data_IF_705536084234
#
_entry.id   IF_705536084234
#
_cell.length_a   1.000
_cell.length_b   1.000
_cell.length_c   1.000
_cell.angle_alpha   90.00
_cell.angle_beta   90.00
_cell.angle_gamma   90.00
#
_symmetry.space_group_name_H-M   'P 1'
#
loop_
_entity.id
_entity.type
_entity.pdbx_description
1 polymer ?
#
# COMPACT_ATOMS: atom_id res chain seq x y z
N UNK A 1 -16.48 -25.37 -9.69
CA UNK A 1 -17.27 -24.25 -10.26
C UNK A 1 -15.46 -23.62 -8.98
N UNK A 2 -14.93 -22.43 -9.21
CA UNK A 2 -14.10 -21.99 -8.44
C UNK A 2 -14.60 -20.74 -8.13
N UNK A 3 -14.91 -20.75 -6.64
CA UNK A 3 -14.73 -19.70 -5.64
C UNK A 3 -14.98 -18.21 -5.96
N UNK A 4 -16.17 -17.62 -5.44
CA UNK A 4 -16.06 -16.37 -5.21
C UNK A 4 -15.08 -15.41 -4.82
N UNK A 5 -14.34 -15.38 -4.17
CA UNK A 5 -13.31 -14.50 -3.17
C UNK A 5 -12.31 -14.18 -4.71
N UNK A 6 -12.63 -14.65 -5.95
CA UNK A 6 -11.52 -13.56 -6.60
C UNK A 6 -12.01 -12.38 -7.40
N UNK A 7 -13.60 -12.46 -6.51
CA UNK A 7 -14.24 -10.94 -7.46
C UNK A 7 -14.03 -9.81 -6.64
N UNK A 8 -13.90 -9.98 -5.29
CA UNK A 8 -13.72 -9.09 -4.35
C UNK A 8 -12.10 -8.41 -4.15
N UNK A 9 -11.27 -9.54 -4.78
CA UNK A 9 -9.87 -8.58 -4.20
C UNK A 9 -9.54 -7.77 -5.63
N UNK A 10 -10.29 -8.67 -6.85
CA UNK A 10 -9.70 -7.56 -8.30
C UNK A 10 -10.85 -6.09 -8.18
N UNK A 11 -11.87 -6.16 -7.19
CA UNK A 11 -12.70 -4.86 -6.79
C UNK A 11 -12.27 -3.38 -6.31
N UNK A 12 -11.40 -4.25 -5.23
CA UNK A 12 -10.59 -3.47 -4.56
C UNK A 12 -9.23 -3.03 -5.07
N UNK A 13 -8.67 -3.56 -5.80
CA UNK A 13 -7.60 -3.19 -7.20
C UNK A 13 -7.91 -2.56 -7.52
N UNK A 14 -9.31 -2.54 -8.77
CA UNK A 14 -9.92 -1.56 -9.12
C UNK A 14 -10.15 -0.37 -8.48
N UNK A 15 -10.45 -0.28 -7.21
CA UNK A 15 -10.84 0.51 -6.45
C UNK A 15 -9.14 1.96 -6.33
N UNK A 16 -8.14 0.64 -5.57
CA UNK A 16 -6.90 1.18 -6.11
C UNK A 16 -6.10 2.36 -7.02
N UNK A 17 -6.30 1.78 -8.63
CA UNK A 17 -6.24 2.16 -9.63
C UNK A 17 -6.89 3.16 -9.66
N UNK A 18 -8.35 3.57 -9.35
CA UNK A 18 -9.10 4.47 -9.34
C UNK A 18 -8.71 5.75 -8.25
N UNK A 19 -7.68 5.20 -7.11
CA UNK A 19 -7.97 6.58 -6.12
C UNK A 19 -9.18 6.09 -5.07
N UNK A 20 -9.84 5.39 -4.89
CA UNK A 20 -10.90 4.92 -4.03
C UNK A 20 -10.40 4.66 -2.82
N UNK A 21 -9.78 4.14 -2.83
CA UNK A 21 -8.50 3.18 -2.04
C UNK A 21 -7.04 3.47 -1.92
N UNK A 22 -6.29 4.21 -0.76
CA UNK A 22 -5.17 3.62 -0.64
C UNK A 22 -4.38 2.61 0.17
N UNK A 23 -3.38 2.91 -0.39
CA UNK A 23 -2.73 1.86 0.30
C UNK A 23 -0.98 1.98 1.02
N UNK A 24 -0.77 1.72 2.26
CA UNK A 24 0.68 2.14 2.63
C UNK A 24 1.48 1.07 2.15
N UNK A 25 2.91 1.13 2.65
CA UNK A 25 4.26 0.62 2.30
C UNK A 25 3.88 -0.67 3.30
N UNK A 26 3.21 -0.58 4.12
CA UNK A 26 3.01 -2.11 5.18
C UNK A 26 1.66 -3.08 4.22
N UNK A 27 1.33 -2.52 3.22
CA UNK A 27 0.07 -2.96 2.40
C UNK A 27 -1.41 -3.06 3.11
N UNK A 28 -1.66 -2.06 4.21
CA UNK A 28 -2.67 -1.76 4.51
C UNK A 28 -3.68 -1.17 3.99
N UNK A 29 -4.71 -1.11 3.58
CA UNK A 29 -5.69 -0.57 2.72
C UNK A 29 -6.33 0.20 3.66
N UNK A 30 -6.86 1.92 3.05
CA UNK A 30 -7.92 2.56 3.99
C UNK A 30 -8.76 3.52 2.52
N UNK A 31 -10.33 3.72 2.63
CA UNK A 31 -10.76 4.41 2.17
C UNK A 31 -11.00 5.80 2.84
N UNK A 32 -10.36 5.97 4.44
CA UNK A 32 -10.13 7.26 4.05
C UNK A 32 -8.96 8.29 3.77
N UNK A 33 -9.16 9.17 2.93
CA UNK A 33 -8.01 9.98 2.21
C UNK A 33 -7.45 10.77 3.80
N UNK A 34 -7.91 11.16 4.81
CA UNK A 34 -6.81 11.86 5.98
C UNK A 34 -6.21 10.89 6.43
N UNK A 35 -6.40 9.24 6.43
CA UNK A 35 -6.11 8.16 7.25
C UNK A 35 -5.09 7.93 6.18
N UNK A 36 -5.06 7.96 4.74
CA UNK A 36 -3.92 7.65 3.42
C UNK A 36 -3.28 9.07 3.48
N UNK A 37 -3.71 10.37 3.58
CA UNK A 37 -2.75 11.32 4.08
C UNK A 37 -1.31 10.99 5.14
N UNK A 38 -2.14 10.72 6.22
CA UNK A 38 -0.92 10.48 7.41
C UNK A 38 -0.35 9.26 7.18
N UNK A 39 -0.72 8.57 6.66
CA UNK A 39 0.23 7.06 6.50
C UNK A 39 1.24 7.61 5.07
N UNK A 40 1.14 8.31 4.13
CA UNK A 40 1.92 8.85 3.37
C UNK A 40 2.73 9.97 4.01
N UNK A 41 2.68 10.89 4.99
CA UNK A 41 3.77 11.47 5.57
C UNK A 41 4.57 10.36 6.61
N UNK A 42 4.14 9.45 7.17
CA UNK A 42 5.03 8.43 7.95
C UNK A 42 5.81 7.69 7.04
N UNK A 43 5.40 7.09 5.92
CA UNK A 43 6.09 6.47 4.68
C UNK A 43 7.06 6.83 4.03
N UNK A 44 6.84 8.29 3.81
CA UNK A 44 8.32 9.06 3.06
C UNK A 44 9.38 9.42 4.27
N UNK A 45 8.76 9.35 5.73
CA UNK A 45 10.27 9.79 6.45
C UNK A 45 10.69 8.19 6.73
N UNK A 46 9.84 7.13 6.53
CA UNK A 46 10.68 5.90 6.52
C UNK A 46 11.25 5.50 5.00
N UNK A 47 10.68 6.10 4.29
CA UNK A 47 11.62 5.86 2.97
C UNK A 47 13.02 7.01 2.93
N UNK A 48 12.77 7.76 3.48
CA UNK A 48 14.18 8.96 4.00
C UNK A 48 15.20 8.34 4.90
N UNK A 49 14.73 7.09 6.30
CA UNK A 49 15.54 6.34 6.45
C UNK A 49 16.20 5.27 5.68
N UNK A 50 15.16 4.35 4.74
CA UNK A 50 15.64 3.26 4.11
C UNK A 50 16.66 4.29 3.39
N UNK A 51 16.57 5.04 2.42
CA UNK A 51 17.28 5.74 1.60
C UNK A 51 18.99 5.92 2.33
N UNK A 52 18.77 6.36 3.13
CA UNK A 52 19.83 6.42 4.14
C UNK A 52 20.76 4.95 4.74
N UNK A 53 20.02 4.23 4.54
CA UNK A 53 20.43 2.99 4.60
C UNK A 53 21.38 2.35 3.30
N UNK A 54 21.07 3.39 2.62
CA UNK A 54 21.11 2.46 1.03
C UNK A 54 20.28 1.83 0.51
N UNK A 55 18.88 1.41 1.50
CA UNK A 55 18.13 0.39 1.12
C UNK A 55 16.90 1.07 -0.19
N UNK A 56 17.46 0.67 -1.41
CA UNK A 56 17.03 1.18 -2.96
C UNK A 56 16.29 0.19 -3.52
N UNK A 57 14.97 -0.33 -3.92
CA UNK A 57 14.50 -0.82 -4.46
C UNK A 57 12.38 -1.62 -3.52
N UNK A 58 11.95 -2.02 -4.15
CA UNK A 58 11.21 -2.93 -3.83
C UNK A 58 11.43 -3.52 -2.39
N UNK A 59 11.66 -3.31 -1.35
CA UNK A 59 12.08 -4.02 -0.13
C UNK A 59 11.95 -5.43 -0.48
N UNK A 60 13.00 -6.13 -0.79
CA UNK A 60 13.29 -6.98 -0.03
C UNK A 60 11.90 -8.20 1.03
N UNK A 61 11.40 -8.76 0.24
CA UNK A 61 10.35 -9.80 0.95
C UNK A 61 10.87 -10.01 2.48
N UNK A 62 10.85 -10.17 3.37
CA UNK A 62 11.64 -11.20 4.14
C UNK A 62 10.94 -12.84 4.06
N UNK A 63 11.77 -13.91 4.32
CA UNK A 63 11.32 -14.60 3.62
C UNK A 63 10.81 -15.89 5.15
#
# INVERSE_FOLDING_TARGET
MTTPEHSRRQQEDDALERGEVYQDVEGNRTADPRAGAANAHSDADRNAEHLSRGEVGPGVPEA
#
